data_IF_951579235368
#
_entry.id   IF_951579235368
#
_cell.length_a   1.000
_cell.length_b   1.000
_cell.length_c   1.000
_cell.angle_alpha   90.00
_cell.angle_beta   90.00
_cell.angle_gamma   90.00
#
_symmetry.space_group_name_H-M   'P 1'
#
loop_
_entity.id
_entity.type
_entity.pdbx_description
1 polymer ?
#
# COMPACT_ATOMS: atom_id res chain seq x y z
N UNK A 1 -4.00 -13.77 -3.84
CA UNK A 1 -3.91 -12.82 -3.12
C UNK A 1 -3.91 -12.66 -1.72
N UNK A 2 -3.49 -12.30 -0.91
CA UNK A 2 -3.76 -11.88 0.50
C UNK A 2 -3.34 -10.36 0.84
N UNK A 3 -4.00 -9.68 1.50
CA UNK A 3 -2.75 -8.31 1.48
C UNK A 3 -2.29 -7.99 2.62
N UNK A 4 -2.18 -9.03 3.66
CA UNK A 4 -1.74 -9.01 4.64
C UNK A 4 -1.98 -7.99 5.79
N UNK A 5 -3.19 -6.66 5.99
CA UNK A 5 -3.04 -6.30 6.45
C UNK A 5 -4.27 -6.97 7.71
N UNK A 6 -3.81 -6.44 9.00
CA UNK A 6 -4.20 -6.84 10.34
C UNK A 6 -5.50 -5.89 10.54
N UNK A 7 -6.61 -5.58 9.74
CA UNK A 7 -7.38 -4.47 10.05
C UNK A 7 -9.32 -5.44 9.98
N UNK A 8 -9.47 -5.31 11.55
CA UNK A 8 -10.94 -5.34 11.65
C UNK A 8 -11.98 -4.52 11.73
N UNK A 9 -13.24 -4.97 11.41
CA UNK A 9 -14.60 -4.19 11.31
C UNK A 9 -15.06 -4.49 10.06
N UNK A 10 -16.22 -3.78 9.99
CA UNK A 10 -17.04 -3.91 8.36
C UNK A 10 -15.98 -3.21 7.86
N UNK A 11 -15.79 -3.43 5.89
CA UNK A 11 -14.84 -2.68 4.96
C UNK A 11 -15.57 -1.05 5.32
N UNK A 12 -16.12 -0.21 5.42
CA UNK A 12 -16.47 1.04 5.80
C UNK A 12 -15.66 1.36 6.66
N UNK A 13 -15.04 0.79 7.75
CA UNK A 13 -14.92 1.20 8.80
C UNK A 13 -12.92 1.08 9.09
N UNK A 14 -12.74 0.26 8.08
CA UNK A 14 -11.11 0.10 7.53
C UNK A 14 -10.46 1.08 7.52
N UNK A 15 -10.97 1.93 6.70
CA UNK A 15 -9.88 3.68 6.74
C UNK A 15 -9.50 4.16 7.97
N UNK A 16 -10.55 4.24 9.07
CA UNK A 16 -10.03 4.79 9.92
C UNK A 16 -9.30 3.53 10.68
N UNK A 17 -9.60 2.55 11.49
CA UNK A 17 -9.03 1.42 11.81
C UNK A 17 -7.78 1.23 11.43
N UNK A 18 -7.44 1.62 10.08
CA UNK A 18 -5.98 1.49 9.56
C UNK A 18 -5.00 2.71 10.44
N UNK A 19 -6.19 4.22 10.40
CA UNK A 19 -5.26 5.19 10.94
C UNK A 19 -4.06 5.61 11.56
N UNK A 20 -2.84 5.82 11.51
CA UNK A 20 -1.76 5.49 12.48
C UNK A 20 -1.10 3.95 12.17
N UNK A 21 -1.71 3.27 11.70
CA UNK A 21 -1.13 1.46 11.70
C UNK A 21 -0.68 1.62 10.55
N UNK A 22 -1.32 1.74 9.53
CA UNK A 22 -0.73 1.68 8.30
C UNK A 22 -0.70 2.66 6.80
N UNK A 23 0.17 3.08 5.91
CA UNK A 23 -0.05 3.73 5.39
C UNK A 23 -1.48 4.13 4.41
N UNK A 24 -1.90 5.37 4.06
CA UNK A 24 -3.22 5.44 3.37
C UNK A 24 -2.41 6.09 2.33
N UNK A 25 -3.76 6.42 0.90
CA UNK A 25 -3.28 6.83 0.08
C UNK A 25 -4.40 7.13 -1.23
N UNK A 26 -4.03 7.67 -2.24
CA UNK A 26 -5.05 7.48 -3.46
C UNK A 26 -4.53 7.15 -4.63
N UNK A 27 -3.41 6.16 -4.44
CA UNK A 27 -2.80 5.67 -6.11
C UNK A 27 -3.04 4.11 -5.88
N UNK A 28 -3.35 3.76 -6.63
CA UNK A 28 -3.52 1.83 -6.49
C UNK A 28 -2.04 1.74 -6.42
N UNK A 29 -1.64 0.19 -5.64
CA UNK A 29 -0.30 -0.41 -5.48
C UNK A 29 -0.99 -1.91 -5.42
N UNK A 30 -0.64 -2.77 -6.34
CA UNK A 30 -0.80 -4.47 -6.04
C UNK A 30 -0.77 -4.58 -4.61
N UNK A 31 -1.79 -5.46 -4.30
CA UNK A 31 -1.47 -6.05 -3.08
C UNK A 31 -2.19 -4.86 -1.47
N UNK A 32 -2.53 -3.59 -2.21
CA UNK A 32 -3.49 -2.48 -1.19
C UNK A 32 -4.92 -2.75 -1.27
N UNK A 33 -5.04 -2.29 -0.70
CA UNK A 33 -6.78 -2.75 -0.30
C UNK A 33 -7.28 -1.16 -0.76
N UNK A 34 -8.07 -0.91 -1.79
CA UNK A 34 -9.37 -0.27 -2.55
C UNK A 34 -10.94 -0.43 -1.01
N UNK A 35 -10.83 0.68 -0.23
CA UNK A 35 -11.65 0.65 0.22
C UNK A 35 -12.85 1.58 0.19
N UNK A 36 -14.04 1.11 0.01
CA UNK A 36 -15.43 1.91 -0.38
C UNK A 36 -16.13 2.38 0.91
N UNK A 37 -16.94 3.39 0.70
CA UNK A 37 -17.45 4.25 1.45
C UNK A 37 -18.67 3.35 1.55
N UNK A 38 -19.77 3.52 2.71
CA UNK A 38 -20.72 3.28 2.95
C UNK A 38 -21.64 3.76 1.68
N UNK A 39 -22.53 3.75 0.71
CA UNK A 39 -23.32 4.35 -0.04
C UNK A 39 -24.64 3.10 -0.13
N UNK A 40 -25.80 3.60 -0.48
CA UNK A 40 -27.01 3.28 -1.24
C UNK A 40 -27.09 1.82 -0.16
N UNK A 41 -26.90 0.63 -0.76
CA UNK A 41 -27.33 -0.64 -0.56
C UNK A 41 -26.42 -1.29 0.42
N UNK A 42 -24.95 -0.77 -0.07
CA UNK A 42 -23.99 -1.25 0.76
C UNK A 42 -23.67 -0.04 1.86
N UNK A 43 -24.23 -0.57 2.90
CA UNK A 43 -24.22 0.10 4.25
C UNK A 43 -23.26 -0.15 5.30
N UNK A 44 -22.45 -1.34 4.95
CA UNK A 44 -21.25 -1.50 5.81
C UNK A 44 -19.81 -1.40 4.95
N UNK A 45 -19.96 -0.62 3.82
CA UNK A 45 -18.83 -0.24 3.33
C UNK A 45 -18.14 -1.76 2.35
N UNK A 46 -17.16 -1.47 1.61
CA UNK A 46 -16.92 -2.99 1.06
C UNK A 46 -15.26 -2.75 1.43
N UNK A 47 -14.43 -3.31 0.85
CA UNK A 47 -12.91 -3.93 0.49
C UNK A 47 -12.67 -4.57 -0.50
N UNK A 48 -11.82 -4.25 -1.25
CA UNK A 48 -11.30 -4.91 -2.48
C UNK A 48 -9.47 -5.34 -2.76
N UNK A 49 -9.52 -5.88 -2.72
CA UNK A 49 -7.82 -5.98 -2.68
C UNK A 49 -6.96 -5.93 -3.97
N UNK A 50 -6.25 -4.82 -4.56
CA UNK A 50 -5.75 -4.36 -5.51
C UNK A 50 -4.85 -5.95 -6.36
N UNK A 51 -4.90 -6.80 -7.37
CA UNK A 51 -4.33 -7.50 -7.92
C UNK A 51 -3.22 -6.63 -8.94
N UNK A 52 -3.40 -6.02 -10.03
CA UNK A 52 -2.32 -5.04 -10.61
C UNK A 52 -3.24 -3.46 -11.29
N UNK A 53 -2.49 -2.80 -11.38
CA UNK A 53 -2.79 -1.72 -12.71
C UNK A 53 -2.53 -1.92 -14.00
N UNK A 54 -3.98 -1.78 -14.71
CA UNK A 54 -4.14 -2.11 -16.40
C UNK A 54 -3.68 -0.24 -16.51
N UNK A 55 -3.82 0.49 -16.36
CA UNK A 55 -3.83 2.13 -16.63
C UNK A 55 -3.97 3.16 -15.46
N UNK A 56 -3.33 4.13 -15.77
CA UNK A 56 -3.95 5.65 -15.25
C UNK A 56 -5.42 5.39 -14.01
N UNK A 57 -6.11 4.95 -14.26
CA UNK A 57 -7.43 5.20 -14.24
C UNK A 57 -8.43 3.46 -14.12
N UNK A 58 -7.46 2.58 -14.28
CA UNK A 58 -8.08 0.78 -14.19
C UNK A 58 -7.44 0.22 -13.35
N UNK A 59 -7.62 -0.10 -12.49
CA UNK A 59 -7.37 -1.72 -11.84
C UNK A 59 -7.98 -3.06 -11.83
N UNK A 60 -7.34 -4.37 -11.41
CA UNK A 60 -8.12 -5.00 -11.31
C UNK A 60 -7.90 -5.84 -9.99
N UNK A 61 -9.27 -5.90 -9.22
CA UNK A 61 -9.32 -6.47 -8.12
C UNK A 61 -9.72 -7.87 -7.74
N UNK A 62 -9.71 -8.14 -6.40
CA UNK A 62 -10.01 -9.47 -5.69
C UNK A 62 -10.85 -9.11 -4.90
N UNK A 63 -12.10 -9.15 -4.77
CA UNK A 63 -13.10 -9.15 -3.35
C UNK A 63 -14.24 -10.03 -3.01
N UNK A 64 -14.64 -10.01 -1.98
CA UNK A 64 -15.81 -11.20 -1.65
C UNK A 64 -16.59 -10.94 -0.39
N UNK A 65 -18.02 -11.42 -0.88
CA UNK A 65 -19.29 -11.13 -0.45
C UNK A 65 -19.60 -9.75 -1.03
N UNK A 66 -19.16 -9.29 -2.41
CA UNK A 66 -19.72 -8.31 -3.41
C UNK A 66 -21.53 -9.06 -3.76
N UNK A 67 -22.41 -8.46 -3.19
CA UNK A 67 -23.64 -8.73 -3.60
C UNK A 67 -24.25 -8.86 -5.07
N UNK A 68 -24.84 -9.56 -5.43
CA UNK A 68 -25.35 -9.36 -6.85
C UNK A 68 -26.07 -10.80 -7.33
N UNK A 69 -26.69 -10.08 -8.81
CA UNK A 69 -27.63 -11.70 -9.27
C UNK A 69 -26.56 -12.28 -9.43
N UNK A 70 -26.97 -13.54 -8.75
CA UNK A 70 -26.25 -14.83 -8.73
C UNK A 70 -25.03 -15.06 -8.27
N UNK A 71 -24.56 -14.09 -7.21
CA UNK A 71 -23.45 -14.05 -6.45
C UNK A 71 -23.98 -14.62 -5.21
N UNK A 72 -23.16 -15.57 -4.62
CA UNK A 72 -23.77 -16.48 -2.84
C UNK A 72 -22.65 -15.50 -2.17
N UNK A 73 -23.14 -14.84 -0.83
CA UNK A 73 -22.49 -14.59 -0.23
C UNK A 73 -21.62 -14.80 0.53
N UNK A 74 -20.22 -14.31 0.93
CA UNK A 74 -18.96 -15.43 0.56
C UNK A 74 -17.91 -15.76 -0.78
N UNK A 75 -18.75 -15.56 -1.73
CA UNK A 75 -17.85 -15.72 -2.87
C UNK A 75 -16.64 -15.49 -2.95
N UNK A 76 -15.59 -15.62 -3.37
CA UNK A 76 -14.64 -14.52 -4.04
C UNK A 76 -14.54 -14.49 -4.93
N UNK A 77 -14.53 -13.09 -5.96
CA UNK A 77 -14.29 -13.05 -7.22
C UNK A 77 -13.24 -12.28 -7.39
N UNK A 78 -12.68 -12.97 -8.34
CA UNK A 78 -11.47 -12.50 -9.14
C UNK A 78 -11.19 -11.36 -10.31
N UNK A 79 -10.07 -11.31 -10.32
CA UNK A 79 -9.88 -10.23 -11.35
C UNK A 79 -11.16 -8.95 -12.22
N UNK A 80 -11.71 -8.78 -11.40
CA UNK A 80 -12.89 -7.54 -11.60
C UNK A 80 -11.76 -6.52 -11.55
N UNK A 81 -12.43 -5.64 -13.16
CA UNK A 81 -12.19 -4.08 -13.10
C UNK A 81 -12.63 -3.43 -12.27
N UNK A 82 -11.97 -2.55 -12.15
CA UNK A 82 -12.73 -1.20 -11.39
C UNK A 82 -12.00 0.54 -11.56
N UNK A 83 -12.56 0.92 -12.43
CA UNK A 83 -12.48 2.27 -13.25
C UNK A 83 -12.65 3.24 -12.23
N UNK A 84 -11.75 4.02 -12.34
CA UNK A 84 -11.54 5.55 -11.86
C UNK A 84 -12.33 6.35 -12.42
N UNK A 85 -13.60 7.02 -11.90
CA UNK A 85 -14.12 8.14 -12.40
C UNK A 85 -14.54 8.95 -12.32
N UNK A 86 -13.30 9.59 -10.77
CA UNK A 86 -13.26 10.78 -10.00
C UNK A 86 -12.45 11.96 -10.92
N UNK A 87 -13.07 13.15 -10.98
CA UNK A 87 -12.50 14.45 -12.04
C UNK A 87 -10.90 14.33 -12.03
N UNK A 88 -10.24 14.53 -10.93
CA UNK A 88 -8.99 14.33 -10.67
C UNK A 88 -8.37 13.05 -10.20
N UNK A 89 -8.26 11.89 -10.85
CA UNK A 89 -8.18 10.45 -11.23
C UNK A 89 -7.14 10.21 -9.69
N UNK A 90 -8.17 10.32 -8.72
CA UNK A 90 -7.41 10.30 -7.02
C UNK A 90 -8.46 9.06 -6.49
N UNK A 91 -9.20 8.42 -7.39
CA UNK A 91 -9.81 7.46 -6.96
C UNK A 91 -10.55 7.20 -5.62
N UNK A 92 -11.35 8.58 -5.78
CA UNK A 92 -12.45 9.27 -4.76
C UNK A 92 -13.91 8.62 -4.60
N UNK A 93 -14.13 8.16 -6.72
CA UNK A 93 -15.09 7.64 -7.13
C UNK A 93 -15.00 6.61 -8.17
N UNK A 94 -15.20 6.02 -8.40
CA UNK A 94 -14.88 4.39 -8.73
C UNK A 94 -16.24 3.70 -9.42
N UNK A 95 -16.15 2.98 -10.63
CA UNK A 95 -17.37 1.58 -11.03
C UNK A 95 -16.87 0.82 -11.01
N UNK A 96 -17.81 -0.37 -10.33
CA UNK A 96 -17.11 -2.09 -10.59
C UNK A 96 -17.53 -2.51 -11.91
N UNK A 97 -17.26 -3.50 -12.47
CA UNK A 97 -17.49 -4.00 -13.49
C UNK A 97 -18.62 -4.87 -12.69
N UNK A 98 -19.67 -5.52 -13.99
CA UNK A 98 -20.72 -5.84 -13.48
C UNK A 98 -20.98 -7.34 -14.26
N UNK A 99 -21.27 -8.53 -13.96
CA UNK A 99 -21.43 -9.27 -15.19
C UNK A 99 -20.10 -9.97 -15.46
N UNK A 100 -20.65 -10.54 -16.34
CA UNK A 100 -19.21 -11.39 -17.46
C UNK A 100 -18.95 -10.55 -18.41
N UNK A 101 -19.59 -9.49 -18.54
CA UNK A 101 -19.02 -8.53 -19.57
C UNK A 101 -18.01 -7.31 -19.28
N UNK A 102 -17.20 -7.42 -20.29
CA UNK A 102 -15.53 -6.93 -19.70
C UNK A 102 -16.05 -4.95 -19.39
N UNK A 103 -17.13 -4.68 -20.61
CA UNK A 103 -17.30 -3.30 -20.88
C UNK A 103 -18.51 -2.79 -19.75
N UNK A 104 -18.96 -3.95 -19.04
CA UNK A 104 -20.48 -3.46 -18.30
C UNK A 104 -20.07 -2.97 -16.77
N UNK A 105 -20.31 -1.79 -16.27
CA UNK A 105 -19.88 -0.93 -15.04
C UNK A 105 -20.97 -0.53 -14.60
N UNK A 106 -21.29 -1.46 -12.80
CA UNK A 106 -22.47 -1.02 -12.42
C UNK A 106 -22.07 0.73 -12.30
N UNK A 107 -23.12 0.92 -10.63
CA UNK A 107 -23.08 2.34 -10.42
C UNK A 107 -21.62 3.59 -9.88
N UNK A 108 -21.74 4.33 -9.53
CA UNK A 108 -20.62 5.16 -9.07
C UNK A 108 -20.91 4.88 -7.60
N UNK A 109 -19.13 4.46 -7.09
CA UNK A 109 -19.16 4.01 -5.57
C UNK A 109 -18.26 5.59 -4.86
N UNK A 110 -18.30 6.15 -3.90
CA UNK A 110 -17.67 6.49 -3.44
C UNK A 110 -16.81 5.73 -2.67
N UNK A 111 -15.07 6.47 -2.60
CA UNK A 111 -14.29 5.38 -1.78
C UNK A 111 -13.41 6.20 -0.83
N UNK A 112 -12.42 6.00 0.35
CA UNK A 112 -11.70 6.35 0.61
C UNK A 112 -10.53 6.43 -0.04
N UNK A 113 -9.61 5.51 -0.46
CA UNK A 113 -8.81 5.53 -1.36
C UNK A 113 -7.91 4.22 -0.99
N UNK A 114 -6.46 4.05 -0.71
CA UNK A 114 -6.24 2.44 -0.58
C UNK A 114 -5.31 2.64 0.62
N UNK A 115 -5.32 1.35 1.43
CA UNK A 115 -4.81 1.27 2.33
C UNK A 115 -3.92 0.39 2.36
N UNK A 116 -2.31 0.67 2.43
CA UNK A 116 -1.14 -0.11 2.09
C UNK A 116 -0.37 -1.11 3.62
N UNK A 117 -0.08 -2.34 2.85
CA UNK A 117 0.53 -3.04 3.83
C UNK A 117 1.87 -2.93 4.12
N UNK A 118 1.85 -1.21 4.99
CA UNK A 118 3.45 -1.23 5.45
C UNK A 118 2.72 0.02 6.51
N UNK A 119 3.85 0.17 7.56
CA UNK A 119 3.64 0.79 8.94
C UNK A 119 3.21 2.47 8.35
N UNK A 120 2.29 3.35 8.35
CA UNK A 120 2.36 4.64 8.49
C UNK A 120 3.09 5.43 8.65
N UNK A 121 3.43 6.36 7.73
CA UNK A 121 5.40 7.63 8.15
C UNK A 121 6.33 6.82 7.58
N UNK A 122 5.87 5.41 6.76
CA UNK A 122 7.21 4.87 5.74
C UNK A 122 7.05 5.61 4.09
N UNK A 123 8.11 6.13 3.59
CA UNK A 123 7.97 7.28 2.57
C UNK A 123 7.49 6.23 1.73
N UNK A 124 6.38 6.54 0.55
CA UNK A 124 5.88 6.07 -0.45
C UNK A 124 7.22 5.75 -1.09
N UNK A 125 7.64 4.35 -1.59
CA UNK A 125 8.40 3.96 -2.37
C UNK A 125 8.17 4.48 -4.09
N UNK A 126 9.39 5.42 -4.08
CA UNK A 126 9.41 6.08 -5.32
C UNK A 126 9.36 5.34 -6.05
N UNK A 127 9.09 5.02 -7.44
CA UNK A 127 8.66 4.19 -8.31
C UNK A 127 10.49 4.22 -9.17
N UNK A 128 11.12 3.37 -9.44
CA UNK A 128 12.46 3.39 -9.91
C UNK A 128 12.44 4.69 -10.56
N UNK A 129 13.92 5.92 -10.69
CA UNK A 129 14.06 6.94 -10.85
C UNK A 129 14.48 6.81 -12.39
N UNK A 130 13.66 7.07 -13.14
CA UNK A 130 14.14 6.68 -14.80
C UNK A 130 15.01 8.33 -15.18
N UNK A 131 16.24 8.23 -15.63
CA UNK A 131 17.03 9.10 -16.20
C UNK A 131 16.83 9.16 -17.42
N UNK A 132 17.11 10.28 -18.20
CA UNK A 132 16.99 10.49 -19.41
C UNK A 132 18.55 10.44 -19.80
N UNK A 133 19.49 9.54 -20.26
CA UNK A 133 20.84 9.57 -20.59
C UNK A 133 20.85 9.34 -22.26
N UNK A 134 21.29 10.15 -23.07
CA UNK A 134 21.72 10.28 -24.40
C UNK A 134 20.47 9.48 -25.06
N UNK A 135 19.31 10.08 -25.05
CA UNK A 135 18.14 9.91 -25.76
C UNK A 135 17.04 8.24 -25.13
N UNK A 136 17.96 7.52 -24.42
CA UNK A 136 17.63 6.41 -23.83
C UNK A 136 16.99 6.43 -22.18
N UNK A 137 16.40 5.80 -22.06
CA UNK A 137 15.54 5.86 -20.63
C UNK A 137 16.25 5.32 -19.88
N UNK A 138 17.33 5.16 -18.69
CA UNK A 138 17.73 4.26 -17.85
C UNK A 138 17.31 4.36 -16.34
N UNK A 139 17.20 2.98 -15.80
CA UNK A 139 16.58 2.80 -14.58
C UNK A 139 18.12 3.19 -13.59
N UNK A 140 17.88 3.94 -12.89
CA UNK A 140 18.63 4.46 -11.74
C UNK A 140 18.38 3.66 -10.54
N UNK A 141 19.00 2.73 -9.60
CA UNK A 141 18.76 2.46 -8.68
C UNK A 141 19.27 3.76 -7.43
N UNK A 142 18.53 4.09 -6.64
CA UNK A 142 18.83 4.77 -5.80
C UNK A 142 19.45 4.30 -5.19
N UNK A 143 20.57 4.92 -4.44
CA UNK A 143 21.80 4.42 -3.95
C UNK A 143 20.93 4.48 -1.93
N UNK A 144 21.20 3.45 -1.56
CA UNK A 144 20.21 3.53 -0.05
C UNK A 144 21.06 4.95 0.73
N UNK A 145 20.10 5.62 0.99
CA UNK A 145 20.93 7.23 1.94
C UNK A 145 21.32 6.12 3.40
N UNK A 146 22.87 6.42 3.21
CA UNK A 146 23.27 5.86 5.03
C UNK A 146 22.73 6.67 5.89
N UNK A 147 21.96 6.15 6.34
CA UNK A 147 21.32 6.85 7.63
C UNK A 147 22.88 7.15 8.78
N UNK A 148 23.00 8.27 8.51
CA UNK A 148 24.03 9.13 9.92
C UNK A 148 23.86 8.69 10.80
N UNK A 149 24.95 7.36 11.25
CA UNK A 149 24.78 6.59 12.73
C UNK A 149 25.36 7.99 14.09
N UNK A 150 24.54 8.72 13.98
CA UNK A 150 24.75 9.23 15.36
C UNK A 150 24.90 8.67 16.24
N UNK A 151 26.43 8.46 16.79
CA UNK A 151 26.99 7.46 18.21
C UNK A 151 26.41 8.59 18.99
N UNK A 152 25.92 7.75 19.70
CA UNK A 152 25.94 8.55 21.20
C UNK A 152 26.71 8.48 21.94
N UNK A 153 26.47 9.73 22.84
CA UNK A 153 27.92 10.49 23.62
C UNK A 153 28.41 9.36 24.24
N UNK A 154 28.10 8.06 24.70
CA UNK A 154 28.42 7.59 26.16
C UNK A 154 29.07 6.18 25.42
N UNK A 155 29.32 6.17 24.05
CA UNK A 155 30.90 5.09 23.76
C UNK A 155 31.98 5.70 23.86
N UNK A 156 31.96 7.07 23.89
CA UNK A 156 33.88 7.62 23.92
C UNK A 156 34.73 7.23 25.69
N UNK A 157 33.94 6.57 26.31
CA UNK A 157 34.68 6.40 27.45
C UNK A 157 35.06 4.85 27.64
N UNK A 158 35.00 3.84 27.12
CA UNK A 158 35.41 2.64 27.36
C UNK A 158 36.72 2.11 26.01
N UNK A 159 37.58 2.78 25.70
CA UNK A 159 38.74 2.49 24.92
C UNK A 159 39.64 3.30 25.24
N UNK A 160 39.91 4.23 26.42
CA UNK A 160 40.98 4.32 26.92
C UNK A 160 41.32 3.97 28.09
N UNK A 161 41.68 3.05 28.55
CA UNK A 161 42.78 2.15 29.05
C UNK A 161 42.93 0.55 29.09
N UNK A 162 43.88 0.35 28.41
CA UNK A 162 44.23 -0.77 28.95
C UNK A 162 45.59 -0.84 27.76
N UNK A 163 46.85 0.09 28.70
CA UNK A 163 47.88 0.35 27.46
C UNK A 163 48.95 0.54 28.98
N UNK A 164 49.66 -0.62 29.42
CA UNK A 164 51.00 -0.24 29.57
C UNK A 164 50.79 -0.87 31.02
N UNK A 165 51.47 -1.83 31.51
CA UNK A 165 52.71 -1.95 32.61
C UNK A 165 53.35 -3.27 32.28
N UNK A 166 54.08 -3.48 31.96
CA UNK A 166 55.28 -3.96 31.92
C UNK A 166 55.63 -4.39 33.81
N UNK A 167 56.10 -5.43 33.79
CA UNK A 167 56.66 -5.78 34.96
C UNK A 167 57.92 -6.73 34.46
N UNK A 168 59.65 -6.41 34.23
CA UNK A 168 60.43 -7.06 35.05
C UNK A 168 60.87 -7.44 35.76
N UNK A 169 61.78 -8.41 36.43
CA UNK A 169 61.95 -8.83 37.86
C UNK A 169 62.23 -9.94 38.19
N UNK A 170 63.30 -10.85 37.32
CA UNK A 170 64.76 -11.22 38.56
C UNK A 170 64.46 -12.24 39.54
N UNK A 171 64.63 -13.14 39.24
CA UNK A 171 65.39 -14.22 40.07
C UNK A 171 64.59 -15.45 40.86
#
# INVERSE_FOLDING_TARGET
MVSGLQVTGNGGTWWNNAAGIYQRGHRPEPGSVLVFRSSGGMRMGHVAVVERQVSAREITVHHANWEGPGIRKGTVTRNISVVDVSDSNDWTAVRVQVGHDADTYGRTYPTYGFIFNRPDGFPAQRGPIMVRHGGTMQEVAEAPEQGGQTQSPHQRFINTSIGGLGIEGSR
#
